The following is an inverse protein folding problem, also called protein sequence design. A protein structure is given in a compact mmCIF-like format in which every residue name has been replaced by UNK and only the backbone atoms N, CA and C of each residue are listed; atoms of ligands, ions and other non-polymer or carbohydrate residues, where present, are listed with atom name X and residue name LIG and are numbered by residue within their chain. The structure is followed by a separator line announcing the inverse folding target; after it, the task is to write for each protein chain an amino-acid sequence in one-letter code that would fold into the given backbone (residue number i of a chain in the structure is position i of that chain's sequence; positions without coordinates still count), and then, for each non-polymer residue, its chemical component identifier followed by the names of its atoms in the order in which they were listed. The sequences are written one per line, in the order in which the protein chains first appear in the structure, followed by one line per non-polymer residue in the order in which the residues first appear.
data_IF_977957419136
#
_entry.id   IF_977957419136
#
_cell.length_a   1.000
_cell.length_b   1.000
_cell.length_c   1.000
_cell.angle_alpha   90.00
_cell.angle_beta   90.00
_cell.angle_gamma   90.00
#
_symmetry.space_group_name_H-M   'P 1'
#
loop_
_entity.id
_entity.type
_entity.pdbx_description
1 polymer ?
#
# COMPACT_ATOMS: atom_id res chain seq x y z
N UNK A 1 -13.69 5.52 11.57
CA UNK A 1 -12.37 6.52 11.44
C UNK A 1 -11.90 6.24 11.20
N UNK A 2 -10.40 7.35 10.60
CA UNK A 2 -9.86 7.74 10.01
C UNK A 2 -8.65 6.80 10.19
N UNK A 3 -8.25 5.50 9.44
CA UNK A 3 -6.90 4.75 10.23
C UNK A 3 -5.74 6.19 9.98
N UNK A 4 -4.68 6.11 11.55
CA UNK A 4 -4.10 7.26 12.02
C UNK A 4 -3.02 6.15 11.39
N UNK A 5 -2.00 6.33 11.30
CA UNK A 5 -1.19 5.99 11.05
C UNK A 5 0.11 6.39 11.94
N UNK A 6 0.80 5.35 12.74
CA UNK A 6 1.75 5.61 13.96
C UNK A 6 3.12 6.33 13.81
N UNK A 7 3.33 6.50 12.60
CA UNK A 7 4.92 6.25 11.63
C UNK A 7 4.35 7.44 10.45
N UNK A 8 5.44 7.98 9.87
CA UNK A 8 5.31 8.05 8.45
C UNK A 8 5.73 6.84 7.79
N UNK A 9 4.71 6.36 6.70
CA UNK A 9 4.75 5.43 5.92
C UNK A 9 5.59 5.71 5.06
N UNK A 10 6.71 4.43 4.94
CA UNK A 10 7.61 4.12 4.10
C UNK A 10 7.21 3.02 3.12
N UNK A 11 7.73 4.05 1.84
CA UNK A 11 7.32 2.59 0.60
C UNK A 11 7.92 1.46 0.43
N UNK A 12 8.78 0.70 1.72
CA UNK A 12 8.64 -0.29 2.21
C UNK A 12 7.86 -1.24 2.81
N UNK A 13 6.66 -0.57 3.15
CA UNK A 13 6.06 -0.85 4.73
C UNK A 13 5.11 -1.28 3.46
N UNK A 14 4.42 -2.76 3.67
CA UNK A 14 3.71 -3.85 3.11
C UNK A 14 2.08 -3.23 2.69
N UNK A 15 1.91 -2.56 4.08
CA UNK A 15 0.57 -2.27 4.44
C UNK A 15 -0.04 -0.69 3.20
N UNK A 16 1.58 0.42 2.90
CA UNK A 16 1.48 1.41 2.38
C UNK A 16 1.52 1.07 1.14
N UNK A 17 2.35 -0.06 0.55
CA UNK A 17 2.24 -0.92 -1.19
C UNK A 17 1.05 -1.22 -0.98
N UNK A 18 0.31 -1.86 -0.24
CA UNK A 18 -0.98 -2.65 -0.72
C UNK A 18 -2.05 -1.00 -1.04
N UNK A 19 -2.24 -0.06 -0.85
CA UNK A 19 -3.17 1.18 -0.53
C UNK A 19 -2.51 1.56 -1.79
N UNK A 20 -0.86 1.86 -2.07
CA UNK A 20 -0.49 2.25 -3.15
C UNK A 20 -1.11 1.82 -4.87
N UNK A 21 -0.82 0.35 -4.72
CA UNK A 21 -1.22 -0.25 -5.41
C UNK A 21 -2.61 -0.06 -6.37
N UNK A 22 -3.31 -0.62 -4.80
CA UNK A 22 -5.13 0.03 -4.85
C UNK A 22 -5.85 1.12 -5.73
N UNK A 23 -4.46 2.36 -5.20
CA UNK A 23 -5.40 3.37 -5.47
C UNK A 23 -4.51 3.59 -6.97
N UNK A 24 -3.24 3.19 -7.43
CA UNK A 24 -2.95 3.31 -8.88
C UNK A 24 -3.76 2.07 -10.03
N UNK A 25 -4.51 1.34 -9.26
CA UNK A 25 -5.39 0.83 -10.05
C UNK A 25 -6.73 1.15 -10.03
N UNK A 26 -7.13 1.84 -9.38
CA UNK A 26 -8.50 2.49 -9.18
C UNK A 26 -8.35 3.88 -10.46
N UNK A 27 -7.24 4.34 -10.49
CA UNK A 27 -7.06 5.80 -11.22
C UNK A 27 -6.93 5.10 -12.79
N UNK A 28 -6.55 4.11 -13.13
CA UNK A 28 -6.21 3.57 -14.12
C UNK A 28 -7.61 2.66 -14.89
N UNK A 29 -8.56 2.95 -14.02
CA UNK A 29 -9.76 2.28 -13.89
C UNK A 29 -10.87 3.52 -14.07
N UNK A 30 -10.54 4.46 -13.49
CA UNK A 30 -11.19 5.72 -14.07
C UNK A 30 -10.79 6.31 -15.26
N UNK A 31 -9.45 6.22 -15.62
CA UNK A 31 -9.17 6.69 -17.04
C UNK A 31 -10.08 5.97 -17.90
N UNK A 32 -9.52 4.82 -18.22
CA UNK A 32 -10.33 3.59 -18.19
C UNK A 32 -11.99 3.74 -19.05
N UNK A 33 -12.66 3.86 -17.76
CA UNK A 33 -14.06 4.41 -18.13
C UNK A 33 -14.85 5.58 -18.77
N UNK A 34 -13.29 7.09 -18.33
CA UNK A 34 -13.75 8.15 -19.08
C UNK A 34 -13.08 8.42 -20.10
N UNK A 35 -12.29 7.84 -20.82
CA UNK A 35 -11.91 7.43 -22.31
C UNK A 35 -12.89 6.48 -23.04
N UNK A 36 -13.27 5.94 -22.71
CA UNK A 36 -13.52 4.65 -23.12
C UNK A 36 -15.20 5.33 -22.87
N UNK A 37 -15.84 5.91 -22.32
CA UNK A 37 -17.37 6.86 -22.39
C UNK A 37 -17.46 7.93 -23.31
N UNK A 38 -16.29 8.37 -23.64
CA UNK A 38 -16.49 9.78 -24.34
C UNK A 38 -16.23 9.37 -25.76
N UNK A 39 -15.72 7.88 -25.48
CA UNK A 39 -15.75 7.29 -27.19
C UNK A 39 -16.57 6.93 -27.84
N UNK A 40 -17.73 6.68 -26.90
CA UNK A 40 -18.69 5.51 -26.99
C UNK A 40 -20.02 6.72 -27.09
N UNK A 41 -19.83 7.73 -26.34
CA UNK A 41 -20.54 8.68 -26.52
C UNK A 41 -20.71 9.23 -27.94
N UNK A 42 -19.31 10.11 -28.44
CA UNK A 42 -19.14 10.08 -30.19
C UNK A 42 -19.48 9.25 -31.10
N UNK A 43 -19.28 8.08 -30.53
CA UNK A 43 -20.04 6.82 -31.59
C UNK A 43 -21.36 6.96 -31.83
N UNK A 44 -22.03 6.86 -30.65
CA UNK A 44 -23.25 7.20 -30.94
C UNK A 44 -24.05 8.23 -31.52
N UNK A 45 -23.55 9.30 -31.33
CA UNK A 45 -23.45 10.66 -32.28
C UNK A 45 -23.19 10.73 -33.31
N UNK A 46 -22.29 9.84 -33.89
CA UNK A 46 -21.99 10.55 -35.18
C UNK A 46 -22.48 8.64 -35.92
N UNK A 47 -23.24 8.00 -35.68
CA UNK A 47 -24.06 6.57 -36.06
C UNK A 47 -22.62 5.89 -36.75
N UNK A 48 -21.52 6.10 -36.01
CA UNK A 48 -20.23 5.42 -36.96
C UNK A 48 -20.18 3.95 -36.38
N UNK A 49 -19.85 3.18 -36.99
CA UNK A 49 -19.38 1.44 -36.64
C UNK A 49 -17.83 1.24 -36.52
N UNK A 50 -17.00 1.83 -35.89
CA UNK A 50 -16.11 1.65 -36.11
C UNK A 50 -15.55 0.41 -35.07
N UNK A 51 -14.88 -0.31 -36.10
CA UNK A 51 -14.37 -1.61 -35.43
C UNK A 51 -13.27 -1.92 -34.65
N UNK A 52 -13.01 -0.73 -34.91
CA UNK A 52 -11.19 -0.70 -33.55
C UNK A 52 -11.32 -0.12 -32.46
N UNK A 53 -12.76 0.41 -31.99
CA UNK A 53 -13.12 1.18 -30.53
C UNK A 53 -13.36 -0.23 -30.08
N UNK A 54 -14.04 -1.41 -30.39
CA UNK A 54 -14.29 -3.02 -29.68
C UNK A 54 -13.18 -3.51 -29.73
N UNK A 55 -12.11 -3.28 -30.03
CA UNK A 55 -10.59 -3.74 -30.14
C UNK A 55 -10.30 -3.35 -28.89
N UNK A 56 -10.24 -1.94 -28.85
CA UNK A 56 -8.90 -1.11 -28.11
C UNK A 56 -9.76 -1.24 -27.02
N UNK A 57 -11.54 -1.41 -26.39
CA UNK A 57 -12.08 -1.23 -25.62
C UNK A 57 -11.39 -2.51 -24.82
N UNK A 58 -11.47 -3.69 -25.93
CA UNK A 58 -11.51 -4.97 -25.38
C UNK A 58 -10.01 -5.19 -24.56
N UNK A 59 -9.14 -5.04 -25.34
CA UNK A 59 -7.69 -5.38 -25.12
C UNK A 59 -7.53 -4.14 -24.02
N UNK A 60 -7.50 -3.15 -23.88
CA UNK A 60 -8.01 -2.17 -22.48
C UNK A 60 -8.30 -2.59 -21.51
N UNK A 61 -9.37 -3.32 -21.36
CA UNK A 61 -10.25 -4.32 -19.75
C UNK A 61 -9.74 -5.48 -19.62
N UNK A 62 -9.14 -5.94 -20.71
CA UNK A 62 -8.03 -6.82 -20.35
C UNK A 62 -6.85 -7.11 -19.59
N UNK A 63 -6.31 -6.19 -20.10
CA UNK A 63 -5.21 -5.48 -19.53
C UNK A 63 -5.33 -4.71 -17.91
N UNK A 64 -6.73 -4.22 -17.63
CA UNK A 64 -6.72 -3.98 -16.46
C UNK A 64 -7.43 -4.99 -15.69
N UNK A 65 -7.81 -6.06 -16.25
CA UNK A 65 -8.06 -7.25 -15.20
C UNK A 65 -6.97 -8.04 -15.03
N UNK A 66 -5.87 -8.52 -16.03
CA UNK A 66 -4.66 -8.84 -15.51
C UNK A 66 -3.78 -8.07 -14.43
N UNK A 67 -4.18 -6.52 -14.70
CA UNK A 67 -3.83 -5.80 -13.51
C UNK A 67 -3.99 -6.00 -12.44
N UNK A 68 -5.40 -6.05 -11.99
CA UNK A 68 -6.29 -6.48 -11.35
C UNK A 68 -5.95 -8.25 -10.36
N UNK A 69 -6.12 -9.07 -11.30
CA UNK A 69 -5.56 -10.08 -10.76
C UNK A 69 -4.30 -10.11 -10.17
N UNK A 70 -3.37 -9.23 -11.32
CA UNK A 70 -1.26 -9.55 -10.27
C UNK A 70 -1.49 -8.69 -9.03
N UNK A 71 -2.41 -7.60 -8.45
CA UNK A 71 -2.97 -6.98 -7.68
C UNK A 71 -3.21 -7.39 -6.00
N UNK A 72 -4.42 -8.50 -6.51
CA UNK A 72 -5.04 -9.20 -5.47
C UNK A 72 -4.84 -10.85 -5.94
N UNK A 73 -4.28 -11.52 -6.34
CA UNK A 73 -3.94 -12.79 -6.45
C UNK A 73 -2.43 -13.16 -6.21
N UNK A 74 -1.45 -12.16 -6.81
CA UNK A 74 -0.14 -12.28 -6.84
C UNK A 74 1.09 -11.74 -6.01
N UNK A 75 0.31 -10.48 -5.48
CA UNK A 75 1.10 -9.57 -4.81
C UNK A 75 0.91 -10.44 -3.38
N UNK A 76 2.10 -10.50 -2.75
CA UNK A 76 3.07 -11.03 -1.55
C UNK A 76 3.38 -9.63 -1.07
N UNK A 77 3.05 -9.67 0.23
CA UNK A 77 2.99 -8.64 1.11
C UNK A 77 3.13 -9.16 2.56
N UNK A 78 3.72 -10.09 2.16
CA UNK A 78 4.14 -10.76 3.39
C UNK A 78 5.37 -9.64 4.30
N UNK A 79 5.07 -9.39 5.47
CA UNK A 79 6.06 -9.32 6.53
C UNK A 79 7.45 -9.63 6.13
N UNK A 80 8.78 -9.02 6.11
CA UNK A 80 9.98 -9.94 6.70
C UNK A 80 9.39 -9.99 8.68
N UNK A 81 9.73 -11.33 7.99
CA UNK A 81 9.23 -12.45 9.31
C UNK A 81 10.36 -11.05 10.54
N UNK A 82 9.89 -10.87 11.81
CA UNK A 82 10.71 -10.17 12.42
C UNK A 82 11.64 -11.24 12.85
N UNK A 83 12.58 -11.06 12.50
CA UNK A 83 14.14 -11.71 12.72
C UNK A 83 14.01 -11.26 14.19
N UNK A 84 13.65 -12.24 15.16
CA UNK A 84 13.99 -11.99 16.24
C UNK A 84 15.80 -12.13 16.38
N UNK A 85 16.00 -11.24 16.44
CA UNK A 85 17.34 -10.97 17.17
C UNK A 85 16.96 -10.72 18.71
N UNK A 86 17.09 -11.62 19.24
CA UNK A 86 17.08 -11.64 21.01
C UNK A 86 17.54 -10.12 21.60
N UNK A 87 16.49 -9.80 22.20
CA UNK A 87 17.49 -8.37 22.67
C UNK A 87 18.51 -8.35 23.38
N UNK A 88 19.31 -8.18 22.54
CA UNK A 88 21.05 -7.68 23.21
C UNK A 88 21.19 -6.49 23.80
N UNK A 89 20.86 -6.29 25.14
CA UNK A 89 21.43 -5.67 26.21
C UNK A 89 20.75 -4.11 25.82
N UNK A 90 19.52 -4.24 26.63
CA UNK A 90 19.73 -2.39 27.45
C UNK A 90 19.82 -3.03 28.89
N UNK A 91 20.95 -2.55 29.43
CA UNK A 91 21.51 -2.94 30.69
C UNK A 91 20.41 -1.09 31.24
N UNK A 92 20.15 -1.61 32.37
CA UNK A 92 19.44 -0.21 33.11
C UNK A 92 21.18 0.35 33.55
N UNK A 93 21.16 1.76 33.66
CA UNK A 93 22.05 1.95 34.40
C UNK A 93 21.87 2.28 35.72
N UNK A 94 22.54 1.32 37.05
CA UNK A 94 21.83 1.77 38.33
C UNK A 94 21.98 2.84 38.38
N UNK A 95 20.93 3.59 39.24
CA UNK A 95 21.16 4.22 40.19
C UNK A 95 22.26 4.48 41.16
N UNK A 96 22.64 5.71 41.79
CA UNK A 96 23.56 5.49 42.52
C UNK A 96 23.12 5.57 44.09
N UNK A 97 23.30 4.26 44.57
CA UNK A 97 22.90 4.14 46.12
C UNK A 97 23.32 4.90 47.22
N UNK A 98 22.50 5.30 47.58
CA UNK A 98 22.67 6.75 48.69
C UNK A 98 23.32 6.30 49.61
N UNK A 99 24.69 6.48 49.94
CA UNK A 99 25.60 6.48 51.44
C UNK A 99 24.61 6.81 52.46
N UNK A 100 23.84 6.13 53.36
CA UNK A 100 23.67 5.99 54.18
C UNK A 100 24.50 5.84 55.37
N UNK A 101 25.35 7.28 55.77
CA UNK A 101 26.63 6.80 56.62
C UNK A 101 25.31 6.40 58.26
N UNK A 102 25.36 5.65 58.66
CA UNK A 102 25.39 5.23 59.90
C UNK A 102 26.43 5.47 60.78
N UNK A 103 26.84 6.23 61.73
CA UNK A 103 27.38 6.14 62.76
C UNK A 103 27.84 5.04 63.38
N UNK A 104 28.64 5.02 63.81
CA UNK A 104 28.55 3.92 65.17
C UNK A 104 29.36 4.90 66.46
N UNK A 105 28.13 4.35 67.63
CA UNK A 105 28.36 5.14 68.92
C UNK A 105 29.68 4.03 69.12
N UNK A 106 30.77 3.95 70.14
CA UNK A 106 31.02 3.83 71.80
C UNK A 106 32.34 4.96 71.65
#
# INVERSE_FOLDING_TARGET
MPPRWSRIPDRKDPDFRRLDDRMTFATHVALFTACNSGVWFFRIIQQQDWVWSVWMTGVWAASLVAHALYIFAIADYSEPTPVTTAATGFKPKEKPEKSTKRSPKL
#
